data_IF_027334269708
#
_entry.id   IF_027334269708
#
_cell.length_a   1.000
_cell.length_b   1.000
_cell.length_c   1.000
_cell.angle_alpha   90.00
_cell.angle_beta   90.00
_cell.angle_gamma   90.00
#
_symmetry.space_group_name_H-M   'P 1'
#
loop_
_entity.id
_entity.type
_entity.pdbx_description
1 polymer ?
#
# COMPACT_ATOMS: atom_id res chain seq x y z
N UNK A 1 -15.58 -14.32 7.40
CA UNK A 1 -15.29 -14.41 6.39
C UNK A 1 -16.70 -13.81 5.66
N UNK A 2 -18.10 -14.18 5.70
CA UNK A 2 -19.12 -13.46 4.84
C UNK A 2 -19.07 -12.05 5.36
N UNK A 3 -19.09 -11.69 6.65
CA UNK A 3 -19.50 -10.31 7.23
C UNK A 3 -18.60 -9.36 6.70
N UNK A 4 -17.02 -9.82 6.60
CA UNK A 4 -15.85 -8.73 5.99
C UNK A 4 -16.24 -8.75 4.62
N UNK A 5 -16.07 -9.54 3.93
CA UNK A 5 -16.68 -9.31 2.44
C UNK A 5 -17.58 -8.48 1.83
N UNK A 6 -18.64 -8.68 2.82
CA UNK A 6 -20.14 -7.71 2.91
C UNK A 6 -19.40 -6.23 2.94
N UNK A 7 -18.59 -5.83 4.02
CA UNK A 7 -17.98 -5.00 4.71
C UNK A 7 -17.52 -4.27 3.30
N UNK A 8 -15.99 -4.93 2.85
CA UNK A 8 -15.59 -4.69 1.89
C UNK A 8 -16.13 -4.59 0.83
N UNK A 9 -17.78 -5.06 0.26
CA UNK A 9 -18.08 -5.26 -1.00
C UNK A 9 -19.23 -3.55 -0.79
N UNK A 10 -19.64 -3.31 0.49
CA UNK A 10 -20.02 -1.66 0.95
C UNK A 10 -19.11 -0.85 0.60
N UNK A 11 -17.70 -0.58 0.78
CA UNK A 11 -16.16 -0.05 0.68
C UNK A 11 -16.39 -0.13 -1.14
N UNK A 12 -16.53 -0.92 -1.55
CA UNK A 12 -16.24 -0.81 -3.46
C UNK A 12 -17.76 -0.38 -3.56
N UNK A 13 -19.08 -0.59 -3.05
CA UNK A 13 -20.38 0.42 -3.74
C UNK A 13 -19.79 1.75 -3.53
N UNK A 14 -19.14 2.47 -2.43
CA UNK A 14 -18.84 4.06 -1.96
C UNK A 14 -18.04 4.30 -2.77
N UNK A 15 -16.68 3.58 -3.35
CA UNK A 15 -15.70 4.23 -4.05
C UNK A 15 -16.66 3.95 -5.81
N UNK A 16 -17.19 3.13 -6.22
CA UNK A 16 -17.97 3.28 -7.41
C UNK A 16 -18.85 4.72 -7.44
N UNK A 17 -19.72 5.10 -5.90
CA UNK A 17 -20.34 5.80 -5.73
C UNK A 17 -19.33 7.46 -6.16
N UNK A 18 -17.97 7.74 -5.59
CA UNK A 18 -17.54 8.37 -5.40
C UNK A 18 -16.89 9.26 -7.10
N UNK A 19 -16.86 7.86 -7.99
CA UNK A 19 -16.16 7.54 -8.91
C UNK A 19 -17.31 8.39 -9.78
N UNK A 20 -18.30 8.10 -10.09
CA UNK A 20 -19.94 8.77 -10.19
C UNK A 20 -20.11 10.23 -10.29
N UNK A 21 -19.71 10.39 -8.68
CA UNK A 21 -20.04 11.71 -8.14
C UNK A 21 -18.76 12.96 -8.50
N UNK A 22 -17.59 12.62 -8.84
CA UNK A 22 -16.68 13.27 -9.75
C UNK A 22 -17.55 13.91 -10.71
N UNK A 23 -18.07 15.15 -10.89
CA UNK A 23 -18.52 16.69 -11.97
C UNK A 23 -17.53 16.50 -13.05
N UNK A 24 -16.71 15.64 -13.75
CA UNK A 24 -15.77 15.66 -15.01
C UNK A 24 -16.95 15.33 -16.26
N UNK A 25 -16.35 16.74 -17.15
CA UNK A 25 -17.36 16.47 -18.54
C UNK A 25 -16.82 15.04 -18.94
N UNK A 26 -16.02 14.43 -19.09
CA UNK A 26 -15.08 13.48 -20.01
C UNK A 26 -15.06 11.96 -18.38
N UNK A 27 -15.27 11.16 -19.04
CA UNK A 27 -14.89 9.94 -18.15
C UNK A 27 -13.43 9.68 -18.12
N UNK A 28 -12.52 9.99 -18.77
CA UNK A 28 -10.97 10.16 -19.01
C UNK A 28 -10.56 11.07 -18.21
N UNK A 29 -10.85 12.16 -18.02
CA UNK A 29 -10.72 13.54 -17.26
C UNK A 29 -10.89 13.12 -15.83
N UNK A 30 -12.04 12.03 -15.53
CA UNK A 30 -12.55 11.52 -14.02
C UNK A 30 -11.68 10.48 -13.20
N UNK A 31 -11.11 9.61 -14.44
CA UNK A 31 -10.25 8.55 -14.13
C UNK A 31 -9.10 9.57 -13.35
N UNK A 32 -8.31 10.25 -14.54
CA UNK A 32 -7.26 10.83 -14.31
C UNK A 32 -7.43 11.65 -12.95
N UNK A 33 -8.45 12.11 -12.67
CA UNK A 33 -8.52 13.06 -11.46
C UNK A 33 -8.54 12.26 -10.26
N UNK A 34 -9.19 10.91 -10.67
CA UNK A 34 -9.61 9.99 -9.56
C UNK A 34 -7.79 9.68 -8.82
N UNK A 35 -6.86 8.66 -9.88
CA UNK A 35 -5.60 8.42 -9.91
C UNK A 35 -5.10 9.33 -9.27
N UNK A 36 -4.71 10.52 -9.15
CA UNK A 36 -4.23 11.71 -9.09
C UNK A 36 -4.07 11.64 -7.33
N UNK A 37 -5.03 11.26 -6.35
CA UNK A 37 -4.83 11.19 -5.57
C UNK A 37 -5.10 9.92 -4.73
N UNK A 38 -3.36 9.83 -3.70
CA UNK A 38 -2.93 9.20 -3.21
C UNK A 38 -3.76 8.19 -2.34
N UNK A 39 -4.42 9.05 -1.65
CA UNK A 39 -5.73 7.90 -0.79
C UNK A 39 -6.90 6.78 -1.82
N UNK A 40 -6.71 7.25 -2.76
CA UNK A 40 -7.79 6.99 -3.24
C UNK A 40 -7.36 5.46 -4.50
N UNK A 41 -5.60 5.97 -4.78
CA UNK A 41 -4.90 4.81 -5.36
C UNK A 41 -4.48 3.46 -4.23
N UNK A 42 -4.65 3.77 -2.82
CA UNK A 42 -4.31 3.04 -1.76
C UNK A 42 -5.85 2.38 -2.01
N UNK A 43 -6.68 2.48 -1.73
CA UNK A 43 -8.01 2.09 -1.63
C UNK A 43 -8.32 0.62 -2.79
N UNK A 44 -8.16 1.59 -4.11
CA UNK A 44 -8.32 0.85 -4.96
C UNK A 44 -7.26 -0.53 -4.77
N UNK A 45 -5.95 -0.43 -4.53
CA UNK A 45 -5.30 -1.12 -4.54
C UNK A 45 -5.51 -2.38 -3.31
N UNK A 46 -6.07 -1.88 -1.73
CA UNK A 46 -6.72 -2.95 -1.13
C UNK A 46 -7.73 -3.44 -1.35
N UNK A 47 -8.81 -3.13 -1.98
CA UNK A 47 -10.41 -4.04 -2.91
C UNK A 47 -9.33 -4.86 -3.87
N UNK A 48 -8.88 -4.25 -4.74
CA UNK A 48 -8.27 -5.58 -5.63
C UNK A 48 -7.21 -6.27 -4.95
N UNK A 49 -6.51 -6.58 -3.55
CA UNK A 49 -5.51 -7.08 -3.39
C UNK A 49 -6.66 -7.98 -2.42
N UNK A 50 -7.90 -7.55 -1.75
CA UNK A 50 -8.34 -8.56 -1.15
C UNK A 50 -9.42 -9.36 -1.77
N UNK A 51 -9.59 -9.29 -3.30
CA UNK A 51 -10.30 -10.32 -4.27
C UNK A 51 -9.46 -11.08 -4.55
N UNK A 52 -8.15 -10.97 -4.76
CA UNK A 52 -7.12 -11.85 -5.16
C UNK A 52 -7.12 -12.38 -3.83
N UNK A 53 -6.33 -12.00 -2.92
CA UNK A 53 -6.67 -13.20 -1.03
C UNK A 53 -8.20 -13.74 -1.05
N UNK A 54 -8.95 -13.54 -1.47
CA UNK A 54 -9.97 -13.87 -1.05
C UNK A 54 -10.09 -14.99 -2.43
N UNK A 55 -10.32 -14.95 -3.39
CA UNK A 55 -10.40 -15.86 -4.73
C UNK A 55 -9.17 -17.26 -4.60
N UNK A 56 -7.86 -16.79 -4.47
CA UNK A 56 -7.12 -18.03 -3.79
C UNK A 56 -7.27 -18.54 -2.41
N UNK A 57 -8.46 -17.92 -1.62
CA UNK A 57 -9.00 -19.02 -0.75
C UNK A 57 -9.97 -20.30 -1.36
N UNK A 58 -10.60 -19.56 -2.00
CA UNK A 58 -11.47 -21.11 -2.71
C UNK A 58 -10.76 -21.99 -3.83
N UNK A 59 -9.34 -22.02 -4.09
CA UNK A 59 -8.93 -22.65 -4.78
C UNK A 59 -8.33 -23.56 -3.77
N UNK A 60 -8.55 -25.15 -3.77
CA UNK A 60 -8.51 -26.42 -2.92
C UNK A 60 -6.73 -26.86 -2.94
N UNK A 61 -5.64 -25.86 -2.72
CA UNK A 61 -4.50 -26.50 -3.01
C UNK A 61 -3.95 -25.87 -1.57
N UNK A 62 -3.08 -26.60 -0.63
CA UNK A 62 -2.19 -26.03 -0.18
C UNK A 62 -1.81 -24.84 -0.07
N UNK A 63 -0.93 -24.69 -1.16
CA UNK A 63 0.38 -23.78 -1.91
C UNK A 63 -0.93 -22.32 -1.48
N UNK A 64 -1.41 -22.38 -2.26
CA UNK A 64 -2.92 -21.27 -2.70
C UNK A 64 -3.19 -21.07 -1.35
N UNK A 65 -3.50 -21.51 -0.25
CA UNK A 65 -3.63 -21.52 0.92
C UNK A 65 -2.61 -20.56 2.04
N UNK A 66 -1.76 -21.31 2.03
CA UNK A 66 0.03 -20.31 2.30
C UNK A 66 -0.15 -19.00 1.53
N UNK A 67 -0.10 -18.89 0.47
CA UNK A 67 -0.42 -17.43 -0.57
C UNK A 67 -1.19 -16.99 0.29
N UNK A 68 -2.66 -17.30 0.24
CA UNK A 68 -4.03 -16.41 0.57
C UNK A 68 -3.73 -15.83 1.73
N UNK A 69 -3.15 -16.53 2.70
CA UNK A 69 -2.69 -15.79 4.29
C UNK A 69 -2.01 -14.91 4.30
N UNK A 70 -1.32 -14.78 3.03
CA UNK A 70 -0.11 -14.18 3.32
C UNK A 70 -0.56 -12.71 3.10
N UNK A 71 -1.13 -12.66 1.89
CA UNK A 71 -2.10 -11.62 0.82
C UNK A 71 -3.00 -10.92 2.27
N UNK A 72 -3.92 -11.39 2.61
CA UNK A 72 -4.68 -11.10 3.15
C UNK A 72 -3.99 -10.39 4.61
N UNK A 73 -2.77 -10.61 5.22
CA UNK A 73 -2.16 -10.37 6.14
C UNK A 73 -1.33 -8.65 5.60
N UNK A 74 -1.23 -8.71 4.37
CA UNK A 74 -0.60 -7.39 3.84
C UNK A 74 -2.01 -6.47 3.35
N UNK A 75 -2.97 -7.47 3.08
CA UNK A 75 -4.29 -6.45 3.06
C UNK A 75 -4.29 -5.99 4.37
N UNK A 76 -4.53 -6.18 4.86
CA UNK A 76 -4.47 -5.68 6.82
C UNK A 76 -3.86 -4.49 7.03
N UNK A 77 -2.57 -4.73 6.59
CA UNK A 77 -1.93 -3.71 7.13
C UNK A 77 -1.94 -2.51 6.03
N UNK A 78 -2.74 -2.63 4.66
CA UNK A 78 -3.33 -1.50 3.80
C UNK A 78 -4.56 -1.10 4.66
N UNK A 79 -5.46 -1.62 5.22
CA UNK A 79 -6.19 -0.61 5.83
C UNK A 79 -5.73 -0.12 7.12
N UNK A 80 -5.37 -0.89 7.74
CA UNK A 80 -4.17 0.04 9.07
C UNK A 80 -3.58 1.31 8.26
N UNK A 81 -3.20 1.82 7.27
CA UNK A 81 -2.97 2.57 6.47
C UNK A 81 -3.93 3.47 6.46
N UNK A 82 -5.02 3.01 5.57
CA UNK A 82 -6.16 4.03 5.62
C UNK A 82 -6.73 4.30 6.55
N UNK A 83 -6.50 3.97 7.92
CA UNK A 83 -7.14 4.18 8.91
C UNK A 83 -6.44 5.68 9.58
N UNK A 84 -5.49 5.81 8.69
CA UNK A 84 -4.66 7.04 9.33
C UNK A 84 -5.08 8.57 8.61
N UNK A 85 -5.69 8.14 7.57
CA UNK A 85 -6.86 9.19 6.71
C UNK A 85 -7.92 9.45 7.87
N UNK A 86 -8.57 9.04 8.39
CA UNK A 86 -9.50 9.23 9.72
C UNK A 86 -8.89 9.77 10.46
N UNK A 87 -8.00 9.34 11.09
CA UNK A 87 -6.98 10.13 12.32
C UNK A 87 -7.10 11.33 11.96
N UNK A 88 -6.49 11.63 10.65
CA UNK A 88 -6.41 12.88 10.30
C UNK A 88 -7.44 13.67 9.72
N UNK A 89 -8.78 13.51 10.02
CA UNK A 89 -9.75 14.14 10.19
C UNK A 89 -9.97 14.98 11.44
N UNK A 90 -9.08 14.16 12.57
CA UNK A 90 -9.23 14.78 14.04
C UNK A 90 -8.41 16.20 14.34
N UNK A 91 -9.02 16.73 14.80
CA UNK A 91 -8.65 18.56 15.05
C UNK A 91 -7.01 18.20 15.74
N UNK A 92 -6.64 17.35 16.24
CA UNK A 92 -5.47 17.84 17.16
C UNK A 92 -4.57 16.55 16.70
N UNK A 93 -5.23 15.68 16.15
CA UNK A 93 -3.94 14.73 14.93
C UNK A 93 -3.79 14.76 13.56
N UNK A 94 -4.25 15.43 12.88
CA UNK A 94 -4.42 16.26 11.49
C UNK A 94 -3.32 16.79 11.28
N UNK A 95 -3.46 17.85 11.73
CA UNK A 95 -1.96 18.88 11.50
C UNK A 95 -0.70 18.15 11.85
N UNK A 96 -0.88 17.09 13.28
CA UNK A 96 0.69 16.07 13.27
C UNK A 96 1.05 15.35 12.05
N UNK A 97 -0.12 14.78 12.04
CA UNK A 97 -0.05 13.41 10.67
C UNK A 97 0.38 14.13 9.34
N UNK A 98 -0.13 14.99 9.03
CA UNK A 98 0.38 16.07 7.90
C UNK A 98 1.78 16.41 7.81
N UNK A 99 2.61 17.31 9.17
CA UNK A 99 3.98 16.93 9.34
C UNK A 99 4.57 16.08 9.29
N UNK A 100 4.34 14.73 9.66
CA UNK A 100 5.25 13.61 9.84
C UNK A 100 5.12 12.75 8.09
N UNK A 101 4.05 13.31 7.26
CA UNK A 101 4.21 13.15 5.79
C UNK A 101 4.93 13.48 5.26
N UNK A 102 5.04 15.19 5.71
CA UNK A 102 6.12 15.82 5.13
C UNK A 102 7.32 15.37 5.16
N UNK A 103 7.90 15.57 6.49
CA UNK A 103 8.88 14.58 7.09
C UNK A 103 9.42 12.83 6.28
N UNK A 104 8.67 12.38 6.27
CA UNK A 104 8.94 11.44 5.06
C UNK A 104 9.23 11.77 3.81
N UNK A 105 8.50 12.30 3.22
CA UNK A 105 8.76 12.71 2.00
C UNK A 105 10.49 12.94 2.27
N UNK A 106 11.55 13.86 3.33
CA UNK A 106 12.75 14.33 3.28
C UNK A 106 13.08 13.47 3.63
N UNK A 107 12.97 12.70 4.17
CA UNK A 107 13.81 11.29 4.73
C UNK A 107 14.17 9.86 3.10
N UNK A 108 13.37 9.99 2.26
CA UNK A 108 13.21 9.06 0.97
C UNK A 108 15.20 9.60 0.53
N UNK A 109 14.88 11.12 0.53
CA UNK A 109 16.64 11.26 0.15
C UNK A 109 18.00 10.65 0.74
N UNK A 110 17.48 11.08 2.67
CA UNK A 110 18.31 9.98 3.20
C UNK A 110 18.69 8.68 3.41
N UNK A 111 17.37 8.04 3.06
CA UNK A 111 17.62 6.90 2.81
C UNK A 111 18.41 5.74 1.62
N UNK A 112 18.10 7.28 0.68
CA UNK A 112 19.35 6.99 -0.74
C UNK A 112 20.70 7.08 -0.73
N UNK A 113 21.00 8.19 0.23
CA UNK A 113 22.34 8.22 0.67
C UNK A 113 22.96 7.23 1.84
N UNK A 114 21.98 6.89 2.25
CA UNK A 114 22.41 6.00 3.53
C UNK A 114 22.62 4.20 2.63
N UNK A 115 21.78 4.09 1.60
CA UNK A 115 22.36 2.83 0.78
C UNK A 115 23.27 2.95 0.08
N UNK A 116 23.75 3.95 -0.57
CA UNK A 116 25.14 4.16 -1.32
C UNK A 116 26.57 3.95 -0.26
N UNK A 117 26.02 4.59 1.42
CA UNK A 117 27.11 4.21 1.96
C UNK A 117 27.20 2.59 2.57
N UNK A 118 26.09 1.92 2.59
CA UNK A 118 26.17 0.88 3.52
C UNK A 118 26.43 -0.17 1.77
N UNK A 119 26.17 0.18 0.60
CA UNK A 119 26.97 -0.62 -0.41
C UNK A 119 28.53 -0.52 -0.67
N UNK A 120 28.45 0.72 -0.61
CA UNK A 120 30.24 0.96 -0.61
C UNK A 120 31.15 0.21 0.59
N UNK A 121 30.73 -0.31 2.07
CA UNK A 121 31.08 -0.33 3.00
C UNK A 121 30.91 -2.41 2.74
N UNK A 122 29.88 -2.65 2.01
CA UNK A 122 29.17 -3.58 2.04
C UNK A 122 30.58 -4.32 1.02
N UNK A 123 30.06 -4.54 -0.11
CA UNK A 123 31.40 -4.76 -1.16
C UNK A 123 32.65 -4.73 -0.44
N UNK A 124 33.14 -3.45 -0.11
CA UNK A 124 34.47 -3.64 0.32
C UNK A 124 34.98 -4.84 1.54
N UNK A 125 33.84 -4.82 2.69
CA UNK A 125 33.78 -6.12 3.59
C UNK A 125 33.33 -7.26 3.10
N UNK A 126 32.95 -7.57 1.68
CA UNK A 126 32.08 -8.67 1.33
C UNK A 126 33.90 -8.75 0.04
N UNK A 127 34.34 -8.49 -0.41
CA UNK A 127 35.81 -8.44 -0.90
C UNK A 127 36.99 -8.59 -0.05
N UNK A 128 36.78 -8.35 1.47
CA UNK A 128 38.01 -8.43 2.07
C UNK A 128 37.85 -9.86 3.23
N UNK A 129 36.75 -10.59 3.46
CA UNK A 129 36.27 -11.61 3.90
C UNK A 129 36.10 -12.91 2.57
N UNK A 130 36.01 -13.08 1.83
CA UNK A 130 35.35 -13.68 0.57
C UNK A 130 36.39 -13.25 -0.56
N UNK A 131 37.41 -12.43 -0.39
CA UNK A 131 37.91 -12.26 -2.02
C UNK A 131 38.78 -13.63 -2.51
N UNK A 132 39.21 -14.14 -1.79
CA UNK A 132 39.87 -15.37 -1.71
C UNK A 132 38.88 -17.16 -2.63
N UNK A 133 38.04 -16.78 -2.54
CA UNK A 133 36.97 -17.99 -2.81
C UNK A 133 36.85 -18.16 -4.71
N UNK A 134 37.77 -18.41 -4.91
CA UNK A 134 37.66 -18.67 -6.19
C UNK A 134 36.41 -19.17 -6.53
N UNK A 135 36.06 -18.62 -8.60
CA UNK A 135 34.87 -19.09 -8.92
C UNK A 135 35.19 -20.75 -9.04
#
# INVERSE_FOLDING_TARGET
EIILAGWIFTLLCEEIRQFFSLEARTIRNAITAYFEVFWNRLDMLAIVLFFIGFTLRFIPTTECFCAARIVLSVDLTLWFIRSLDFFAAVKRLGPKLVMIGEMAHDLKFFMLMLTVFILGFGVSSYSLIYGAQDF
#
